data_IF_200768706365
#
_entry.id   IF_200768706365
#
_cell.length_a   1.000
_cell.length_b   1.000
_cell.length_c   1.000
_cell.angle_alpha   90.00
_cell.angle_beta   90.00
_cell.angle_gamma   90.00
#
_symmetry.space_group_name_H-M   'P 1'
#
loop_
_entity.id
_entity.type
_entity.pdbx_description
1 polymer ?
#
# COMPACT_ATOMS: atom_id res chain seq x y z
N UNK A 1 -0.71 17.58 16.42
CA UNK A 1 -0.22 17.30 15.34
C UNK A 1 -1.37 16.38 14.74
N UNK A 2 -2.17 16.65 13.48
CA UNK A 2 -3.26 15.52 13.18
C UNK A 2 -3.04 14.47 12.93
N UNK A 3 -2.89 12.99 13.37
CA UNK A 3 -2.50 12.00 12.41
C UNK A 3 -2.76 11.62 11.39
N UNK A 4 -2.52 11.80 10.16
CA UNK A 4 -2.62 11.53 8.85
C UNK A 4 -3.63 10.52 9.08
N UNK A 5 -4.73 10.07 9.18
CA UNK A 5 -5.63 9.14 9.07
C UNK A 5 -6.05 8.92 7.26
N UNK A 6 -4.97 7.11 7.07
CA UNK A 6 -5.63 6.73 5.45
C UNK A 6 -6.23 6.03 5.35
N UNK A 7 -7.47 5.66 4.71
CA UNK A 7 -9.02 5.11 4.01
C UNK A 7 -7.98 4.03 4.18
N UNK A 8 -7.80 2.88 4.24
CA UNK A 8 -7.33 1.43 3.47
C UNK A 8 -8.40 0.69 2.61
N UNK A 9 -8.31 0.64 1.77
CA UNK A 9 -9.13 -0.43 0.53
C UNK A 9 -8.05 -1.57 0.31
N UNK A 10 -8.71 -2.75 0.17
CA UNK A 10 -8.23 -3.99 -0.18
C UNK A 10 -9.16 -4.53 -1.24
N UNK A 11 -8.20 -5.15 -2.81
CA UNK A 11 -8.92 -5.77 -3.67
C UNK A 11 -9.36 -7.20 -3.04
N UNK A 12 -10.61 -7.92 -3.98
CA UNK A 12 -11.05 -9.19 -3.46
C UNK A 12 -9.72 -10.44 -3.51
N UNK A 13 -9.08 -10.12 -4.84
CA UNK A 13 -7.46 -10.72 -5.16
C UNK A 13 -6.73 -10.53 -4.45
N UNK A 14 -6.25 -9.39 -3.66
CA UNK A 14 -5.36 -9.55 -3.00
C UNK A 14 -5.92 -10.10 -1.42
N UNK A 15 -7.35 -9.76 -0.99
CA UNK A 15 -7.51 -10.73 0.20
C UNK A 15 -7.26 -12.19 -0.05
N UNK A 16 -8.19 -12.83 -1.26
CA UNK A 16 -8.01 -14.19 -1.68
C UNK A 16 -6.57 -14.99 -1.59
N UNK A 17 -5.29 -13.49 -2.10
CA UNK A 17 -3.66 -13.62 -2.26
C UNK A 17 -3.55 -14.50 -0.54
N UNK A 18 -3.55 -13.34 0.42
CA UNK A 18 -3.50 -13.46 1.63
C UNK A 18 -3.98 -14.52 2.42
N UNK A 19 -5.07 -14.67 2.12
CA UNK A 19 -5.79 -16.36 2.49
C UNK A 19 -4.85 -17.42 2.15
N UNK A 20 -4.35 -17.59 0.85
CA UNK A 20 -3.82 -18.77 0.17
C UNK A 20 -2.37 -19.20 0.91
N UNK A 21 -2.03 -18.10 1.30
CA UNK A 21 -0.41 -17.87 1.98
C UNK A 21 -0.93 -18.23 3.58
N UNK A 22 -1.49 -18.42 4.12
CA UNK A 22 -1.84 -19.11 5.63
C UNK A 22 -2.26 -17.48 6.26
N UNK A 23 -2.31 -16.73 5.58
CA UNK A 23 -2.36 -14.87 6.16
C UNK A 23 -3.96 -14.56 6.59
N UNK A 24 -5.02 -14.88 7.39
CA UNK A 24 -6.19 -14.54 7.79
C UNK A 24 -6.58 -13.66 8.21
N UNK A 25 -5.48 -12.80 9.00
CA UNK A 25 -6.19 -11.11 9.18
C UNK A 25 -4.78 -10.85 8.56
N UNK A 26 -5.77 -9.67 7.52
CA UNK A 26 -5.11 -8.45 6.66
C UNK A 26 -3.70 -7.37 7.29
N UNK A 27 -4.32 -7.31 8.76
CA UNK A 27 -3.98 -6.59 9.87
C UNK A 27 -2.59 -6.69 10.34
N UNK A 28 -2.28 -8.33 10.40
CA UNK A 28 -1.40 -8.51 10.93
C UNK A 28 0.22 -8.74 9.64
N UNK A 29 -0.36 -8.56 8.51
CA UNK A 29 0.47 -8.93 7.20
C UNK A 29 1.82 -7.63 7.24
N UNK A 30 2.84 -7.91 7.69
CA UNK A 30 4.15 -7.18 8.10
C UNK A 30 4.74 -6.20 6.43
N UNK A 31 4.78 -6.63 5.85
CA UNK A 31 4.64 -6.03 4.55
C UNK A 31 3.78 -4.81 4.05
N UNK A 32 2.43 -5.21 3.86
CA UNK A 32 1.14 -4.63 3.51
C UNK A 32 1.27 -3.04 4.74
N UNK A 33 1.28 -3.83 6.27
CA UNK A 33 1.32 -2.58 7.26
C UNK A 33 2.49 -1.57 6.58
N UNK A 34 3.63 -2.17 6.58
CA UNK A 34 4.73 -1.21 6.41
C UNK A 34 4.54 -0.73 5.17
N UNK A 35 3.81 -1.46 4.27
CA UNK A 35 3.97 0.23 3.26
C UNK A 35 2.25 0.74 3.22
N UNK A 36 1.59 0.97 3.97
CA UNK A 36 0.33 1.93 4.57
C UNK A 36 1.09 2.92 5.41
N UNK A 37 1.93 2.38 6.01
CA UNK A 37 3.22 3.51 6.98
C UNK A 37 3.86 4.45 6.31
N UNK A 38 4.71 3.59 4.98
CA UNK A 38 5.60 4.42 4.01
C UNK A 38 4.53 5.35 3.43
N UNK A 39 4.08 5.70 2.63
CA UNK A 39 2.68 6.01 1.97
C UNK A 39 2.18 7.20 2.86
N UNK A 40 1.83 6.94 4.22
CA UNK A 40 1.60 8.19 5.15
C UNK A 40 2.43 8.59 5.32
N UNK A 41 3.98 8.73 5.40
CA UNK A 41 4.80 9.10 6.15
C UNK A 41 5.95 10.07 4.97
N UNK A 42 5.53 9.19 3.98
CA UNK A 42 6.45 9.97 2.66
C UNK A 42 5.47 10.89 1.68
N UNK A 43 5.61 11.78 1.81
CA UNK A 43 4.44 12.35 0.27
C UNK A 43 4.57 12.30 -1.13
N UNK A 44 5.78 11.85 -0.87
CA UNK A 44 6.54 12.00 -2.57
C UNK A 44 6.06 9.95 -2.99
N UNK A 45 5.29 9.36 -2.42
CA UNK A 45 5.31 8.08 -2.61
C UNK A 45 4.35 8.03 -3.06
N UNK A 46 4.01 7.31 -4.31
CA UNK A 46 2.80 7.19 -4.68
C UNK A 46 2.52 5.47 -4.66
N UNK A 47 3.32 4.85 -4.80
CA UNK A 47 3.34 3.34 -5.25
C UNK A 47 4.34 2.92 -4.30
N UNK A 48 3.78 1.58 -3.99
CA UNK A 48 5.16 0.70 -3.05
C UNK A 48 4.39 -0.79 -3.43
N UNK A 49 5.82 -1.32 -4.38
CA UNK A 49 5.24 -3.11 -4.78
C UNK A 49 6.09 -3.84 -3.82
N UNK A 50 5.51 -4.66 -3.39
CA UNK A 50 5.76 -6.04 -2.44
C UNK A 50 6.31 -6.74 -3.93
N UNK A 51 7.41 -7.33 -3.79
CA UNK A 51 8.18 -8.20 -4.72
C UNK A 51 8.95 -9.40 -3.87
N UNK A 52 8.62 -10.73 -4.49
CA UNK A 52 9.30 -12.13 -4.17
C UNK A 52 10.95 -12.04 -4.26
N UNK A 53 11.13 -11.39 -5.36
CA UNK A 53 12.28 -10.74 -6.12
C UNK A 53 13.30 -10.33 -5.50
N UNK A 54 12.79 -9.72 -4.64
CA UNK A 54 13.46 -8.53 -4.07
C UNK A 54 13.99 -9.48 -2.68
N UNK A 55 15.27 -10.05 -2.33
CA UNK A 55 15.94 -10.57 -1.27
C UNK A 55 16.58 -9.85 -0.25
N UNK A 56 17.03 -9.73 0.53
CA UNK A 56 17.83 -9.48 2.21
C UNK A 56 17.38 -7.82 2.15
N UNK A 57 16.11 -7.43 3.13
CA UNK A 57 15.70 -6.13 2.85
C UNK A 57 16.42 -4.85 2.11
N UNK A 58 16.74 -5.14 0.96
CA UNK A 58 16.84 -4.22 0.04
C UNK A 58 15.61 -3.22 -0.26
N UNK A 59 15.78 -2.24 -0.46
CA UNK A 59 14.40 -1.09 -0.97
C UNK A 59 14.97 -0.58 -2.21
N UNK A 60 14.31 -0.61 -3.01
CA UNK A 60 14.48 0.35 -4.38
C UNK A 60 13.60 1.41 -4.47
N UNK A 61 14.09 2.83 -4.84
CA UNK A 61 13.47 3.92 -5.36
C UNK A 61 13.25 4.14 -7.16
N UNK A 62 12.45 3.96 -7.34
CA UNK A 62 12.22 3.92 -8.47
C UNK A 62 11.20 5.16 -9.35
N UNK A 63 11.06 6.02 -10.26
CA UNK A 63 10.22 7.12 -10.59
C UNK A 63 10.66 8.42 -9.99
N UNK A 64 11.70 8.93 -9.84
CA UNK A 64 11.65 9.83 -8.94
C UNK A 64 11.69 9.91 -7.69
N UNK A 65 11.77 8.66 -7.03
CA UNK A 65 11.35 8.82 -5.74
C UNK A 65 9.99 8.42 -5.29
N UNK A 66 9.13 7.98 -5.99
CA UNK A 66 7.51 7.59 -6.42
C UNK A 66 7.21 6.61 -6.21
N UNK A 67 7.98 5.86 -6.61
CA UNK A 67 8.00 4.42 -6.05
C UNK A 67 8.77 3.85 -5.57
N UNK A 68 8.72 2.82 -4.50
CA UNK A 68 9.31 2.10 -3.90
C UNK A 68 8.78 0.92 -3.79
N UNK A 69 10.73 0.00 -4.08
CA UNK A 69 9.79 -1.56 -3.95
C UNK A 69 10.56 -2.53 -2.43
N UNK A 70 9.52 -2.93 -2.29
CA UNK A 70 10.05 -3.80 -0.62
C UNK A 70 10.08 -5.17 -1.02
N UNK A 71 10.97 -6.35 -0.20
CA UNK A 71 10.39 -7.79 -0.04
C UNK A 71 9.43 -8.21 0.59
N UNK A 72 8.63 -9.00 -0.40
CA UNK A 72 7.58 -9.57 -0.14
C UNK A 72 7.61 -10.72 -0.08
N UNK A 73 6.54 -12.44 0.24
CA UNK A 73 6.12 -13.07 0.32
C UNK A 73 5.61 -13.47 -1.12
N UNK A 74 4.67 -12.33 -1.96
CA UNK A 74 4.34 -12.70 -3.25
C UNK A 74 3.69 -11.01 -3.62
N UNK A 75 3.78 -11.06 -5.19
CA UNK A 75 3.72 -9.75 -5.75
C UNK A 75 2.57 -9.05 -5.26
N UNK A 76 2.57 -7.59 -4.78
CA UNK A 76 1.79 -6.72 -4.79
C UNK A 76 1.63 -5.18 -4.89
N UNK A 77 0.72 -4.46 -5.50
CA UNK A 77 0.78 -3.05 -5.62
C UNK A 77 -0.08 -2.50 -4.10
N UNK A 78 0.55 -1.41 -3.65
CA UNK A 78 0.03 -0.75 -2.83
C UNK A 78 -0.18 1.10 -3.40
N UNK A 79 -1.17 1.53 -3.49
CA UNK A 79 -1.53 2.69 -4.31
C UNK A 79 -1.75 4.01 -3.27
N UNK A 80 -1.38 4.78 -2.90
CA UNK A 80 -2.18 6.04 -2.47
C UNK A 80 -2.29 6.93 -3.50
N UNK A 81 -3.94 7.14 -3.70
CA UNK A 81 -4.46 8.35 -4.37
C UNK A 81 -4.88 9.09 -3.46
N UNK A 82 -4.47 10.39 -3.87
CA UNK A 82 -4.93 11.67 -2.81
C UNK A 82 -6.18 11.98 -3.66
N UNK A 83 -7.49 12.20 -3.30
CA UNK A 83 -7.94 12.55 -3.81
C UNK A 83 -8.36 13.83 -3.04
N UNK A 84 -7.86 15.26 -4.46
CA UNK A 84 -8.32 16.39 -3.89
C UNK A 84 -9.79 16.70 -3.19
N UNK A 85 -10.24 17.02 -1.89
CA UNK A 85 -11.14 16.74 -1.42
C UNK A 85 -12.60 17.66 -2.12
N UNK A 86 -13.58 16.68 -2.56
CA UNK A 86 -14.72 17.16 -3.16
C UNK A 86 -15.57 15.88 -2.85
N UNK A 87 -15.43 15.49 -1.81
CA UNK A 87 -17.01 15.00 -1.22
C UNK A 87 -18.12 16.11 -0.38
N UNK A 88 -19.10 16.18 -0.43
CA UNK A 88 -19.82 17.40 -0.22
C UNK A 88 -20.05 17.03 1.54
N UNK A 89 -19.49 16.20 2.00
CA UNK A 89 -19.75 16.17 3.44
C UNK A 89 -18.38 15.85 4.13
N UNK A 90 -18.21 16.44 4.95
CA UNK A 90 -16.78 16.98 5.82
C UNK A 90 -15.97 15.96 6.74
N UNK A 91 -15.99 15.15 5.73
CA UNK A 91 -14.55 13.77 5.92
C UNK A 91 -13.45 14.65 5.14
N UNK A 92 -12.39 16.13 6.29
CA UNK A 92 -11.45 16.65 6.17
C UNK A 92 -10.41 15.26 4.83
N UNK A 93 -9.64 15.84 3.77
CA UNK A 93 -8.50 15.42 2.71
C UNK A 93 -7.85 14.39 3.06
N UNK A 94 -7.92 13.56 2.75
CA UNK A 94 -7.51 12.17 3.40
C UNK A 94 -6.50 11.66 2.51
N UNK A 95 -5.48 10.69 2.25
CA UNK A 95 -4.60 9.93 1.18
C UNK A 95 -5.53 8.61 1.39
N UNK A 96 -6.08 7.77 0.60
CA UNK A 96 -6.70 6.36 0.27
C UNK A 96 -5.37 5.57 -0.18
N UNK A 97 -5.49 4.30 -0.17
CA UNK A 97 -4.27 3.47 0.05
C UNK A 97 -5.34 2.48 -0.52
N UNK A 98 -4.97 1.63 -1.82
CA UNK A 98 -5.73 0.72 -1.92
C UNK A 98 -4.79 -1.01 -2.65
N UNK A 99 -4.62 -1.79 -1.88
CA UNK A 99 -4.00 -2.96 -2.05
C UNK A 99 -4.70 -3.31 -3.47
N UNK A 100 -3.78 -3.87 -4.85
CA UNK A 100 -3.97 -4.91 -5.94
C UNK A 100 -3.01 -5.72 -5.81
N UNK A 101 -3.38 -6.78 -6.75
CA UNK A 101 -2.41 -7.89 -7.17
C UNK A 101 -2.13 -7.37 -8.61
N UNK A 102 -1.19 -8.09 -9.15
CA UNK A 102 -0.53 -8.01 -10.31
C UNK A 102 -1.62 -7.70 -11.57
N UNK A 103 -2.25 -8.78 -11.57
CA UNK A 103 -3.72 -8.45 -12.91
C UNK A 103 -5.01 -7.36 -12.16
N UNK A 104 -4.64 -7.32 -11.25
CA UNK A 104 -5.53 -5.85 -10.72
C UNK A 104 -4.96 -4.76 -10.93
N UNK A 105 -3.96 -4.42 -11.01
CA UNK A 105 -3.24 -3.10 -10.97
C UNK A 105 -2.71 -2.74 -12.53
#
# INVERSE_FOLDING_TARGET
>A
MNEASAIVYTSSGYARALKRIGIEDVNLFAPGKRAVLLLLRRAELSLIVGDPKIRNNYCRTEDDGRVLRIASGFKFFAVRDHHPGNYAEDIGGGSTVTFLLPDEY
#
